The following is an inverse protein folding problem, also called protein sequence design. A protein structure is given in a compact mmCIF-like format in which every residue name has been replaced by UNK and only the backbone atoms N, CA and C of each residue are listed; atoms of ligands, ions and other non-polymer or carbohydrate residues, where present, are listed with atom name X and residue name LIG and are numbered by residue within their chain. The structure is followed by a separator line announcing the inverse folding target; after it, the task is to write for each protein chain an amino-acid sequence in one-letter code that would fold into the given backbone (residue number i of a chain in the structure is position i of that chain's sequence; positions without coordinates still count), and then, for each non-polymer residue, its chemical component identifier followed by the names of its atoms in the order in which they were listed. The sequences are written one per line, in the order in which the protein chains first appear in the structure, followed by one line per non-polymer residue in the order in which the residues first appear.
data_IF_954887237508
#
_entry.id   IF_954887237508
#
_cell.length_a   1.000
_cell.length_b   1.000
_cell.length_c   1.000
_cell.angle_alpha   90.00
_cell.angle_beta   90.00
_cell.angle_gamma   90.00
#
_symmetry.space_group_name_H-M   'P 1'
#
loop_
_entity.id
_entity.type
_entity.pdbx_description
1 polymer ?
#
# COMPACT_ATOMS: atom_id res chain seq x y z
N UNK A 1 11.46 -8.40 -8.12
CA UNK A 1 10.18 -9.59 -7.66
C UNK A 1 9.36 -9.20 -8.87
N UNK A 2 9.66 -10.17 -9.65
CA UNK A 2 8.13 -10.64 -10.49
C UNK A 2 7.23 -11.42 -9.76
N UNK A 3 6.21 -11.25 -10.76
CA UNK A 3 4.52 -12.01 -10.33
C UNK A 3 4.76 -13.56 -10.46
N UNK A 4 5.16 -14.21 -10.96
CA UNK A 4 5.75 -15.70 -10.40
C UNK A 4 6.54 -15.86 -9.07
N UNK A 5 7.58 -15.28 -9.26
CA UNK A 5 8.09 -15.38 -7.81
C UNK A 5 7.81 -14.84 -6.75
N UNK A 6 6.39 -13.93 -6.59
CA UNK A 6 5.68 -13.51 -5.48
C UNK A 6 4.58 -14.49 -4.76
N UNK A 7 4.18 -15.01 -6.05
CA UNK A 7 3.38 -16.57 -5.96
C UNK A 7 3.92 -17.91 -5.76
N UNK A 8 4.39 -17.82 -5.58
CA UNK A 8 5.56 -19.22 -5.83
C UNK A 8 6.40 -19.47 -4.10
N UNK A 9 5.61 -18.21 -3.32
CA UNK A 9 5.85 -17.71 -1.82
C UNK A 9 4.54 -18.55 -0.88
N UNK A 10 3.85 -18.44 -1.64
CA UNK A 10 2.29 -18.75 -1.34
C UNK A 10 1.93 -18.12 -0.45
N UNK A 11 2.63 -16.47 0.02
CA UNK A 11 2.00 -15.61 0.91
C UNK A 11 0.88 -14.43 -0.21
N UNK A 12 0.94 -14.90 -1.28
CA UNK A 12 -0.05 -14.36 -2.32
C UNK A 12 -0.85 -14.94 -2.75
N UNK A 13 -2.26 -14.34 -3.41
CA UNK A 13 -2.60 -15.12 -4.55
C UNK A 13 -3.66 -14.20 -5.31
N UNK A 14 -3.97 -14.30 -6.51
CA UNK A 14 -4.80 -13.73 -7.82
C UNK A 14 -6.29 -12.89 -6.77
N UNK A 15 -6.11 -12.25 -6.49
CA UNK A 15 -7.59 -11.52 -6.77
C UNK A 15 -8.79 -12.13 -7.37
N UNK A 16 -9.75 -11.90 -6.86
CA UNK A 16 -11.17 -12.48 -8.10
C UNK A 16 -11.46 -11.91 -8.92
N UNK A 17 -11.25 -10.80 -9.46
CA UNK A 17 -10.76 -9.90 -10.45
C UNK A 17 -9.51 -9.29 -10.57
N UNK A 18 -8.38 -9.90 -11.04
CA UNK A 18 -7.28 -9.38 -10.98
C UNK A 18 -6.39 -8.70 -11.96
N UNK A 19 -7.36 -8.39 -12.78
CA UNK A 19 -6.66 -7.27 -13.91
C UNK A 19 -8.11 -5.97 -14.34
N UNK A 20 -6.90 -5.15 -13.93
CA UNK A 20 -7.55 -3.55 -13.84
C UNK A 20 -7.15 -3.15 -15.36
N UNK A 21 -8.22 -1.88 -15.52
CA UNK A 21 -8.28 -1.10 -16.89
C UNK A 21 -6.83 -0.91 -17.50
N UNK A 22 -5.76 -0.64 -16.54
CA UNK A 22 -4.75 -0.67 -16.97
C UNK A 22 -3.84 -1.98 -17.94
N UNK A 23 -4.51 -2.75 -17.10
CA UNK A 23 -3.48 -4.07 -17.55
C UNK A 23 -2.69 -4.60 -16.14
N UNK A 24 -2.69 -3.60 -14.87
CA UNK A 24 -2.21 -4.47 -14.01
C UNK A 24 -2.62 -5.52 -13.12
N UNK A 25 -1.89 -6.26 -12.19
CA UNK A 25 -2.59 -7.62 -11.65
C UNK A 25 -2.61 -7.20 -10.50
N UNK A 26 -3.78 -7.40 -9.56
CA UNK A 26 -4.07 -7.07 -8.41
C UNK A 26 -4.32 -8.62 -7.60
N UNK A 27 -3.61 -8.73 -6.66
CA UNK A 27 -3.30 -9.69 -5.79
C UNK A 27 -3.50 -9.37 -4.41
N UNK A 28 -4.36 -10.51 -3.69
CA UNK A 28 -4.35 -10.79 -2.10
C UNK A 28 -3.27 -11.21 -0.74
N UNK A 29 -3.45 -11.22 0.04
CA UNK A 29 -2.69 -11.48 0.64
C UNK A 29 -3.10 -13.07 1.28
N UNK A 30 -2.82 -14.47 1.29
CA UNK A 30 -2.92 -15.64 1.43
C UNK A 30 -4.19 -15.56 2.87
N UNK A 31 -4.81 -16.03 2.61
CA UNK A 31 -5.79 -16.16 4.07
C UNK A 31 -6.47 -14.91 4.43
N UNK A 32 -6.65 -13.76 3.16
CA UNK A 32 -7.03 -12.55 3.52
C UNK A 32 -7.68 -12.24 1.94
N UNK A 33 -8.38 -12.39 1.58
CA UNK A 33 -9.42 -12.49 0.01
C UNK A 33 -9.90 -10.60 0.82
N UNK A 34 -9.74 -9.92 -0.01
CA UNK A 34 -10.27 -8.40 -0.42
C UNK A 34 -11.25 -8.70 -1.66
N UNK A 35 -12.23 -7.17 -1.12
CA UNK A 35 -13.41 -7.91 -2.52
C UNK A 35 -12.78 -7.71 -3.94
N UNK A 36 -13.51 -8.26 -5.17
CA UNK A 36 -13.12 -8.06 -6.18
C UNK A 36 -12.86 -7.11 -6.62
N UNK A 37 -11.75 -6.29 -7.66
CA UNK A 37 -10.66 -5.42 -8.01
C UNK A 37 -10.34 -4.57 -6.59
N UNK A 38 -10.19 -4.94 -5.64
CA UNK A 38 -9.50 -4.13 -4.42
C UNK A 38 -8.27 -5.05 -4.26
N UNK A 39 -7.15 -4.44 -4.10
CA UNK A 39 -6.03 -4.82 -4.14
C UNK A 39 -4.96 -5.04 -2.76
N UNK A 40 -4.28 -5.99 -2.54
CA UNK A 40 -3.73 -5.86 -1.48
C UNK A 40 -2.55 -5.61 -1.99
N UNK A 41 -2.10 -6.27 -3.25
CA UNK A 41 -0.47 -6.12 -3.57
C UNK A 41 -0.95 -5.69 -5.24
N UNK A 42 -0.69 -5.08 -5.76
CA UNK A 42 -0.48 -4.55 -7.47
C UNK A 42 0.75 -4.62 -8.13
N UNK A 43 0.68 -5.16 -9.11
CA UNK A 43 1.89 -5.43 -10.10
C UNK A 43 1.75 -5.07 -11.47
N UNK A 44 2.71 -3.71 -11.87
CA UNK A 44 2.69 -3.32 -13.40
C UNK A 44 3.24 -3.77 -13.99
N UNK A 45 3.00 -3.99 -15.07
CA UNK A 45 3.86 -4.94 -16.43
C UNK A 45 4.94 -3.99 -16.58
N UNK A 46 5.19 -2.77 -16.60
CA UNK A 46 6.47 -2.21 -16.82
C UNK A 46 7.33 -1.79 -15.24
N UNK A 47 6.71 -1.45 -14.32
CA UNK A 47 7.24 -1.68 -12.86
C UNK A 47 7.49 -2.53 -12.30
N UNK A 48 7.30 -3.73 -12.44
CA UNK A 48 6.92 -4.68 -11.48
C UNK A 48 5.59 -4.38 -10.32
N UNK A 49 6.09 -5.01 -9.13
CA UNK A 49 5.66 -4.70 -7.61
C UNK A 49 5.49 -3.14 -7.43
N UNK A 50 4.21 -2.24 -7.36
CA UNK A 50 3.88 -1.28 -7.44
C UNK A 50 3.36 -0.60 -5.81
N UNK A 51 2.94 -1.85 -5.39
CA UNK A 51 1.98 -1.43 -4.23
C UNK A 51 2.36 -2.51 -3.21
N UNK A 52 2.24 -2.88 -2.23
CA UNK A 52 2.25 -3.36 -1.20
C UNK A 52 1.06 -3.09 -0.18
N UNK A 53 0.45 -3.71 0.48
CA UNK A 53 -0.94 -3.15 1.48
C UNK A 53 -0.48 -3.40 2.65
N UNK A 54 -0.96 -3.10 3.63
CA UNK A 54 -0.59 -3.82 4.92
C UNK A 54 -1.10 -4.91 5.44
N UNK A 55 -0.32 -5.99 6.13
CA UNK A 55 -1.20 -6.95 6.81
C UNK A 55 -1.50 -5.98 8.14
N UNK A 56 -2.53 -7.17 9.02
CA UNK A 56 -2.79 -6.80 10.43
C UNK A 56 -1.88 -6.35 11.09
N UNK A 57 -0.34 -6.89 10.64
CA UNK A 57 1.09 -6.84 11.69
C UNK A 57 1.77 -5.55 10.90
N UNK A 58 1.50 -5.21 10.18
CA UNK A 58 2.38 -4.26 8.88
C UNK A 58 2.67 -2.91 9.91
N UNK A 59 3.85 -2.44 9.97
CA UNK A 59 4.27 -1.47 10.88
C UNK A 59 5.32 -0.49 9.88
N UNK A 60 5.53 0.34 10.02
CA UNK A 60 6.63 1.19 9.14
C UNK A 60 7.98 0.99 10.10
N UNK A 61 9.27 1.32 9.63
CA UNK A 61 10.46 1.05 10.62
C UNK A 61 10.37 2.30 11.65
N UNK A 62 9.61 3.58 11.84
CA UNK A 62 9.52 4.52 12.37
C UNK A 62 8.39 4.37 13.40
N UNK A 63 7.60 3.02 13.71
CA UNK A 63 6.73 2.80 14.40
C UNK A 63 4.96 3.21 14.07
N UNK A 64 4.61 3.07 13.10
CA UNK A 64 3.64 3.54 12.49
C UNK A 64 2.93 2.45 12.11
N UNK A 65 1.70 1.82 12.67
CA UNK A 65 0.88 0.82 12.35
C UNK A 65 -0.51 1.16 12.17
N UNK A 66 -1.29 0.30 11.81
CA UNK A 66 -2.96 -0.16 12.43
C UNK A 66 -3.20 0.19 13.52
N UNK A 67 -3.88 1.06 13.71
CA UNK A 67 -4.27 2.16 15.22
C UNK A 67 -3.37 3.06 15.23
N UNK A 68 -2.10 3.43 15.03
CA UNK A 68 -1.68 4.53 15.43
C UNK A 68 -2.65 5.55 15.21
N UNK A 69 -2.54 7.05 15.80
CA UNK A 69 -3.22 8.29 15.82
C UNK A 69 -3.08 9.21 14.85
N UNK A 70 -3.81 9.97 14.10
CA UNK A 70 -2.76 11.13 13.47
C UNK A 70 -2.23 12.11 14.13
N UNK A 71 -2.02 11.99 15.38
CA UNK A 71 -0.66 12.56 16.00
C UNK A 71 0.01 12.03 15.88
N UNK A 72 0.40 10.80 16.65
CA UNK A 72 1.39 9.92 16.47
C UNK A 72 2.03 10.19 14.84
N UNK A 73 1.42 10.10 13.72
CA UNK A 73 1.68 10.39 12.12
C UNK A 73 2.15 11.49 12.07
N UNK A 74 1.87 12.73 12.71
CA UNK A 74 2.12 13.84 12.67
C UNK A 74 3.62 13.80 13.51
N UNK A 75 3.66 13.16 14.33
CA UNK A 75 4.97 13.31 15.69
C UNK A 75 6.16 12.31 14.39
N UNK A 76 5.76 11.54 13.99
CA UNK A 76 7.06 10.77 13.48
C UNK A 76 7.61 11.53 12.05
N UNK A 77 6.14 12.20 10.95
CA UNK A 77 6.13 12.58 9.60
C UNK A 77 5.66 14.12 9.94
N UNK A 78 6.37 14.82 10.33
CA UNK A 78 5.78 16.16 10.46
C UNK A 78 5.31 17.00 9.20
N UNK A 79 6.55 17.18 8.53
CA UNK A 79 6.49 17.69 7.02
C UNK A 79 6.14 17.37 6.08
N UNK A 80 5.92 16.04 6.24
CA UNK A 80 5.77 15.33 5.02
C UNK A 80 3.98 14.48 4.29
N UNK A 81 3.98 14.43 5.98
CA UNK A 81 2.52 13.15 5.59
C UNK A 81 1.60 14.72 5.68
N UNK A 82 0.73 14.50 3.97
CA UNK A 82 0.20 14.83 3.31
C UNK A 82 -1.01 14.37 3.23
N UNK A 83 -2.64 15.20 3.72
CA UNK A 83 -3.81 14.71 2.99
C UNK A 83 -3.91 14.85 1.28
N UNK A 84 -3.95 13.64 0.86
CA UNK A 84 -3.98 13.43 -0.59
C UNK A 84 -5.14 13.15 -0.80
N UNK A 85 -5.71 14.08 -2.22
CA UNK A 85 -7.10 14.29 -2.89
C UNK A 85 -8.22 14.58 -1.95
N UNK A 86 -7.99 15.17 -0.41
CA UNK A 86 -9.17 15.43 0.92
C UNK A 86 -9.80 14.31 1.33
N UNK A 87 -8.84 13.15 0.99
CA UNK A 87 -9.82 11.61 0.92
C UNK A 87 -9.23 10.75 1.92
N UNK A 88 -9.04 11.17 3.28
CA UNK A 88 -8.68 10.34 4.27
C UNK A 88 -7.35 9.40 3.93
N UNK A 89 -6.64 10.37 2.95
CA UNK A 89 -5.18 8.84 2.58
C UNK A 89 -4.37 10.18 2.74
N UNK A 90 -3.24 9.89 3.50
CA UNK A 90 -1.99 10.86 4.01
C UNK A 90 -0.66 10.05 3.32
N UNK A 91 0.18 10.89 2.31
CA UNK A 91 0.97 10.19 1.62
C UNK A 91 2.50 11.30 2.55
N UNK A 92 3.37 10.03 2.17
CA UNK A 92 4.39 10.56 2.86
C UNK A 92 5.64 9.56 2.25
N UNK A 93 6.93 10.64 2.06
CA UNK A 93 8.37 9.30 1.69
C UNK A 93 8.43 8.67 2.44
N UNK A 94 8.95 7.31 2.16
CA UNK A 94 9.85 6.52 3.21
C UNK A 94 11.26 6.71 3.12
N UNK A 95 11.83 7.38 4.38
CA UNK A 95 13.11 7.25 4.88
C UNK A 95 14.15 6.71 4.05
N UNK A 96 15.14 7.25 3.38
CA UNK A 96 16.31 6.22 2.95
C UNK A 96 15.42 5.73 1.90
N UNK A 97 14.37 5.29 1.25
CA UNK A 97 14.01 5.12 0.13
C UNK A 97 13.17 6.20 -0.86
N UNK A 98 13.60 7.25 -1.56
CA UNK A 98 12.95 8.00 -1.84
C UNK A 98 12.27 7.39 -3.87
N UNK A 99 12.90 6.16 -4.03
CA UNK A 99 11.61 6.13 -4.68
C UNK A 99 10.05 4.75 -4.44
N UNK A 100 9.82 5.27 -3.19
CA UNK A 100 8.38 5.11 -2.87
C UNK A 100 7.81 5.64 -1.45
N UNK A 101 6.71 6.07 -1.40
CA UNK A 101 5.94 6.49 -0.33
C UNK A 101 5.03 5.59 0.41
N UNK A 102 4.97 6.05 1.82
CA UNK A 102 4.05 5.37 2.58
C UNK A 102 2.49 6.09 2.21
N UNK A 103 1.60 5.16 2.12
CA UNK A 103 0.26 5.68 2.27
C UNK A 103 -0.31 5.21 3.28
N UNK A 104 -0.85 6.04 4.36
CA UNK A 104 -1.47 5.97 5.22
C UNK A 104 -2.77 6.16 5.16
N UNK A 105 -3.83 4.83 5.28
CA UNK A 105 -5.55 5.81 5.36
C UNK A 105 -5.94 6.02 6.80
N UNK A 106 -6.71 6.68 7.12
CA UNK A 106 -7.07 7.23 8.30
C UNK A 106 -8.51 7.34 8.26
N UNK A 107 -9.07 6.67 9.41
CA UNK A 107 -10.58 6.95 9.83
C UNK A 107 -10.99 7.73 11.21
N UNK A 108 -11.63 8.23 11.22
CA UNK A 108 -11.93 9.07 12.12
C UNK A 108 -10.18 9.26 13.07
N UNK A 109 -9.69 9.84 12.47
CA UNK A 109 -8.18 10.17 13.05
C UNK A 109 -7.54 9.33 13.73
N UNK A 110 -7.44 7.63 13.49
CA UNK A 110 -7.02 6.62 13.10
C UNK A 110 -6.77 6.19 12.04
N UNK A 111 -5.23 5.53 11.74
CA UNK A 111 -4.29 4.87 10.67
C UNK A 111 -5.31 3.20 10.82
N UNK A 112 -6.13 2.86 9.93
CA UNK A 112 -6.64 2.07 8.89
C UNK A 112 -6.30 1.15 7.72
N UNK A 113 -4.94 1.46 7.70
CA UNK A 113 -4.14 0.75 6.45
C UNK A 113 -3.03 1.65 6.48
N UNK A 114 -2.04 1.09 6.47
CA UNK A 114 -0.52 1.52 5.93
C UNK A 114 -0.04 0.49 4.50
N UNK A 115 0.33 1.34 3.60
CA UNK A 115 0.95 0.74 2.09
C UNK A 115 1.89 1.34 2.23
N UNK A 116 2.83 0.88 1.01
CA UNK A 116 3.98 0.87 0.25
C UNK A 116 3.66 0.94 -0.80
N UNK A 117 4.33 2.13 -1.50
CA UNK A 117 3.70 2.39 -3.08
C UNK A 117 5.06 2.90 -4.14
N UNK A 118 5.15 2.69 -4.88
CA UNK A 118 6.71 3.45 -5.80
C UNK A 118 5.99 5.06 -5.99
N UNK A 119 7.14 5.29 -5.76
CA UNK A 119 6.49 7.33 -6.30
C UNK A 119 6.30 7.38 -7.84
N UNK A 120 6.55 6.16 -8.55
CA UNK A 120 6.12 6.45 -9.80
C UNK A 120 6.08 4.83 -10.44
N UNK A 121 4.33 5.02 -11.05
CA UNK A 121 3.86 3.73 -11.49
C UNK A 121 2.90 3.85 -12.15
N UNK A 122 1.96 3.42 -12.99
CA UNK A 122 1.22 3.50 -14.09
C UNK A 122 0.04 2.56 -14.09
N UNK A 123 -0.46 2.02 -12.89
CA UNK A 123 -1.53 1.23 -12.62
C UNK A 123 -2.74 2.67 -11.99
N UNK A 124 -2.60 3.56 -11.36
CA UNK A 124 -3.38 4.58 -11.02
C UNK A 124 -2.93 5.71 -11.14
N UNK A 125 -3.44 7.15 -11.12
CA UNK A 125 -3.02 8.14 -10.59
C UNK A 125 -3.45 8.74 -9.58
#
# INVERSE_FOLDING_TARGET
MTVDEAEATGLIRPNAQPVDSAGCKGYDWSGQAAAPAYYSLLFSPKFGLVRIGGRADAETPEGIYRGSSEEDVRAVYPDQAKPHMGRNEWVTPVPGNPSANYWLVLSKHVVTDVRLELATQDCYQ
#
